data_IF_229438709805
#
_entry.id   IF_229438709805
#
_cell.length_a   1.000
_cell.length_b   1.000
_cell.length_c   1.000
_cell.angle_alpha   90.00
_cell.angle_beta   90.00
_cell.angle_gamma   90.00
#
_symmetry.space_group_name_H-M   'P 1'
#
loop_
_entity.id
_entity.type
_entity.pdbx_description
1 polymer ?
#
# COMPACT_ATOMS: atom_id res chain seq x y z
N UNK A 1 7.97 -63.70 -6.81
CA UNK A 1 8.99 -62.04 -7.15
C UNK A 1 7.38 -61.63 -6.72
N UNK A 2 6.87 -61.99 -6.17
CA UNK A 2 5.00 -61.31 -6.38
C UNK A 2 4.43 -60.52 -4.70
N UNK A 3 5.97 -60.57 -4.16
CA UNK A 3 5.31 -59.94 -2.43
C UNK A 3 5.97 -58.39 -2.11
N UNK A 4 6.71 -57.84 -2.78
CA UNK A 4 7.75 -56.88 -2.54
C UNK A 4 7.00 -55.19 -2.28
N UNK A 5 5.89 -54.99 -3.19
CA UNK A 5 5.05 -53.97 -3.52
C UNK A 5 3.70 -53.08 -2.54
N UNK A 6 3.74 -54.16 -1.32
CA UNK A 6 2.79 -53.67 -0.42
C UNK A 6 3.29 -52.98 0.74
N UNK A 7 3.62 -51.74 0.62
CA UNK A 7 3.74 -51.30 1.63
C UNK A 7 4.07 -49.34 1.37
N UNK A 8 3.43 -48.71 0.64
CA UNK A 8 3.52 -47.37 0.86
C UNK A 8 2.10 -46.55 1.41
N UNK A 9 1.95 -47.24 2.37
CA UNK A 9 1.43 -45.96 3.27
C UNK A 9 1.64 -44.85 2.87
N UNK A 10 0.81 -43.85 1.95
CA UNK A 10 1.15 -42.58 1.95
C UNK A 10 0.79 -41.81 3.20
N UNK A 11 1.66 -41.32 3.31
CA UNK A 11 1.85 -40.55 4.83
C UNK A 11 1.09 -39.62 3.69
N UNK A 12 -0.70 -39.50 5.01
CA UNK A 12 -0.92 -38.19 4.42
C UNK A 12 -0.77 -37.14 5.16
N UNK A 13 -0.08 -36.27 4.65
CA UNK A 13 0.26 -35.19 5.27
C UNK A 13 -1.12 -34.29 6.06
N UNK A 14 -0.35 -34.49 7.22
CA UNK A 14 -1.58 -34.01 8.08
C UNK A 14 -1.51 -32.27 7.89
N UNK A 15 -2.27 -31.63 7.20
CA UNK A 15 -2.18 -30.14 6.66
C UNK A 15 -2.44 -29.35 8.34
N UNK A 16 -1.87 -29.09 9.05
CA UNK A 16 -2.49 -28.33 10.22
C UNK A 16 -3.30 -27.39 9.91
N UNK A 17 -4.08 -27.41 9.96
CA UNK A 17 -4.97 -26.01 10.00
C UNK A 17 -4.67 -25.12 10.66
N UNK A 18 -3.78 -24.23 10.46
CA UNK A 18 -3.70 -22.94 11.00
C UNK A 18 -5.19 -22.29 10.48
N UNK A 19 -5.53 -21.65 11.49
CA UNK A 19 -6.42 -20.46 11.49
C UNK A 19 -6.06 -19.42 11.19
N UNK A 20 -6.62 -19.21 10.05
CA UNK A 20 -6.14 -18.15 9.19
C UNK A 20 -6.67 -16.62 9.86
N UNK A 21 -5.61 -15.89 9.97
CA UNK A 21 -5.37 -14.71 10.72
C UNK A 21 -5.66 -13.51 10.10
N UNK A 22 -6.80 -13.20 9.98
CA UNK A 22 -7.33 -11.81 9.23
C UNK A 22 -6.69 -10.56 10.01
N UNK A 23 -6.62 -9.68 9.19
CA UNK A 23 -6.11 -8.49 9.84
C UNK A 23 -7.12 -7.22 8.80
N UNK A 24 -6.87 -5.81 8.73
CA UNK A 24 -7.90 -5.17 8.25
C UNK A 24 -6.88 -3.90 7.75
N UNK A 25 -6.31 -3.90 6.83
CA UNK A 25 -5.95 -2.68 5.82
C UNK A 25 -6.07 -1.65 5.46
N UNK A 26 -6.08 -0.64 6.37
CA UNK A 26 -7.08 0.60 5.45
C UNK A 26 -5.85 1.35 5.00
N UNK A 27 -6.46 2.46 4.24
CA UNK A 27 -6.02 2.80 2.84
C UNK A 27 -6.48 4.34 2.71
N UNK A 28 -6.31 5.26 3.51
CA UNK A 28 -6.10 6.55 3.37
C UNK A 28 -5.56 7.30 2.51
N UNK A 29 -6.02 7.96 1.04
CA UNK A 29 -5.80 8.10 -0.02
C UNK A 29 -6.22 9.83 -0.44
N UNK A 30 -5.26 10.38 0.24
CA UNK A 30 -5.46 11.90 -0.38
C UNK A 30 -4.56 12.28 -1.66
N UNK A 31 -4.79 13.58 -2.35
CA UNK A 31 -4.13 13.87 -3.37
C UNK A 31 -2.14 14.10 -3.64
N UNK A 32 -2.16 14.32 -2.40
CA UNK A 32 -0.46 14.37 -2.39
C UNK A 32 0.26 13.73 -1.25
N UNK A 33 -0.92 12.79 -0.70
CA UNK A 33 -0.70 11.92 0.43
C UNK A 33 -1.31 10.52 0.05
N UNK A 34 -0.60 9.03 0.38
CA UNK A 34 -0.87 8.32 0.86
C UNK A 34 -0.46 7.44 2.50
N UNK A 35 -1.83 7.29 2.90
CA UNK A 35 -1.14 6.29 4.61
C UNK A 35 -1.95 4.94 4.54
N UNK A 36 -1.09 3.98 4.97
CA UNK A 36 -1.33 2.71 5.10
C UNK A 36 -1.55 2.31 6.70
N UNK A 37 -2.49 1.77 6.76
CA UNK A 37 -2.35 1.51 8.18
C UNK A 37 -3.18 -0.04 8.87
N UNK A 38 -2.43 -0.89 9.32
CA UNK A 38 -2.62 -1.96 9.50
C UNK A 38 -3.07 -2.62 10.80
N UNK A 39 -4.36 -2.91 11.02
CA UNK A 39 -4.97 -3.47 12.16
C UNK A 39 -5.64 -4.93 12.65
N UNK A 40 -5.05 -5.14 14.06
CA UNK A 40 -5.36 -6.52 14.29
C UNK A 40 -6.74 -5.88 15.04
N UNK A 41 -8.05 -7.20 13.96
CA UNK A 41 -9.32 -6.56 14.54
C UNK A 41 -9.05 -7.50 16.04
N UNK A 42 -8.61 -8.57 16.41
CA UNK A 42 -9.29 -9.28 17.34
C UNK A 42 -8.48 -8.66 18.51
N UNK A 43 -7.41 -7.56 18.77
CA UNK A 43 -6.66 -7.07 20.04
C UNK A 43 -7.35 -5.79 19.69
N UNK A 44 -7.78 -4.83 18.49
CA UNK A 44 -8.11 -3.58 17.97
C UNK A 44 -6.30 -3.03 18.12
N UNK A 45 -5.69 -3.79 18.21
CA UNK A 45 -4.22 -2.80 18.15
C UNK A 45 -3.68 -2.20 16.47
N UNK A 46 -3.31 -1.51 16.49
CA UNK A 46 -2.36 -0.93 14.94
C UNK A 46 -1.01 -1.59 15.15
N UNK A 47 -0.69 -2.63 14.35
CA UNK A 47 1.26 -3.52 14.29
C UNK A 47 1.83 -2.43 13.58
N UNK A 48 1.12 -2.00 12.26
CA UNK A 48 2.49 -1.16 11.84
C UNK A 48 1.45 -0.02 11.03
N UNK A 49 2.47 1.14 10.63
CA UNK A 49 1.73 2.20 9.15
C UNK A 49 2.90 2.36 8.44
N UNK A 50 2.24 3.39 7.43
CA UNK A 50 3.21 3.96 6.39
C UNK A 50 2.53 4.72 5.71
N UNK A 51 2.86 5.77 5.24
CA UNK A 51 3.06 6.67 4.61
C UNK A 51 4.23 7.36 3.43
N UNK A 52 3.45 7.55 1.95
CA UNK A 52 4.97 7.75 1.13
C UNK A 52 5.93 8.11 1.44
N UNK A 53 5.91 9.45 2.71
CA UNK A 53 7.12 9.93 3.15
C UNK A 53 8.22 8.93 3.93
N UNK A 54 8.02 8.24 4.44
CA UNK A 54 8.75 7.26 5.69
C UNK A 54 9.66 6.46 4.49
N UNK A 55 9.07 5.68 2.80
CA UNK A 55 9.96 5.39 2.45
C UNK A 55 10.92 6.11 1.86
N UNK A 56 12.47 6.27 2.37
CA UNK A 56 13.49 6.40 1.43
C UNK A 56 13.69 5.84 -0.04
N UNK A 57 13.45 6.15 -1.09
CA UNK A 57 13.76 5.88 -2.24
C UNK A 57 14.87 6.66 -2.82
N UNK A 58 15.59 5.84 -3.13
CA UNK A 58 17.44 6.44 -3.53
C UNK A 58 16.97 7.42 -4.55
N UNK A 59 15.81 7.21 -5.95
CA UNK A 59 15.57 8.13 -6.40
C UNK A 59 14.24 9.05 -5.84
N UNK A 60 13.64 9.13 -5.14
CA UNK A 60 12.41 9.53 -4.91
C UNK A 60 11.69 10.72 -5.67
N UNK A 61 13.27 11.43 -6.19
CA UNK A 61 12.87 13.15 -7.42
C UNK A 61 12.48 12.31 -8.41
N UNK A 62 12.87 10.76 -8.93
CA UNK A 62 12.15 10.86 -10.69
C UNK A 62 11.30 9.65 -10.55
N UNK A 63 10.53 9.36 -9.11
CA UNK A 63 9.53 8.09 -9.51
C UNK A 63 8.25 9.43 -9.15
N UNK A 64 7.24 8.78 -10.10
CA UNK A 64 6.08 9.07 -9.96
C UNK A 64 5.13 8.96 -8.66
N UNK A 65 3.98 9.47 -8.24
CA UNK A 65 3.34 9.39 -6.99
C UNK A 65 2.89 7.37 -7.03
N UNK A 66 2.51 6.98 -8.42
CA UNK A 66 1.54 5.84 -8.34
C UNK A 66 3.44 4.83 -7.67
N UNK A 67 4.21 4.83 -8.48
CA UNK A 67 5.53 4.20 -8.36
C UNK A 67 5.86 4.24 -7.19
N UNK A 68 6.09 5.07 -6.26
CA UNK A 68 6.02 5.59 -4.87
C UNK A 68 5.05 4.71 -3.93
N UNK A 69 3.68 4.39 -4.78
CA UNK A 69 2.99 4.05 -3.78
C UNK A 69 2.69 3.13 -3.92
N UNK A 70 3.19 2.26 -5.00
CA UNK A 70 3.22 0.79 -5.59
C UNK A 70 4.68 0.10 -4.51
N UNK A 71 5.48 1.17 -4.39
CA UNK A 71 6.61 0.57 -3.29
C UNK A 71 6.09 0.39 -1.87
N UNK A 72 5.84 1.42 -1.60
CA UNK A 72 5.09 1.53 -0.27
C UNK A 72 3.79 0.56 -0.05
N UNK A 73 3.27 -0.20 -0.86
CA UNK A 73 2.39 -1.04 -0.60
C UNK A 73 2.95 -2.28 -0.78
N UNK A 74 4.15 -2.56 -1.10
CA UNK A 74 5.13 -3.68 -1.41
C UNK A 74 5.75 -4.00 0.46
N UNK A 75 6.18 -2.28 0.97
CA UNK A 75 6.67 -2.30 2.19
C UNK A 75 5.91 -2.71 2.94
N UNK A 76 4.36 -2.52 3.17
CA UNK A 76 3.50 -3.05 4.18
C UNK A 76 2.97 -4.36 3.82
N UNK A 77 3.12 -5.34 2.44
CA UNK A 77 2.65 -6.60 2.10
C UNK A 77 3.94 -7.00 2.74
N UNK A 78 5.38 -6.71 2.79
CA UNK A 78 6.33 -7.33 3.84
C UNK A 78 6.05 -7.44 5.27
N UNK A 79 5.50 -6.48 5.78
CA UNK A 79 5.31 -6.16 7.36
C UNK A 79 4.48 -6.95 7.68
N UNK A 80 3.35 -7.17 6.80
CA UNK A 80 2.09 -7.83 7.12
C UNK A 80 2.25 -9.32 7.32
N UNK A 81 3.07 -9.65 6.41
CA UNK A 81 4.18 -11.51 5.98
C UNK A 81 4.95 -11.91 7.11
N UNK A 82 5.84 -10.33 7.67
CA UNK A 82 6.33 -10.84 8.80
C UNK A 82 5.45 -11.10 10.20
N UNK A 83 4.28 -10.48 10.43
CA UNK A 83 3.29 -10.91 11.46
C UNK A 83 2.45 -12.35 11.18
N UNK A 84 2.80 -12.80 10.23
CA UNK A 84 1.95 -14.25 9.93
C UNK A 84 0.35 -14.15 10.18
N UNK A 85 0.06 -13.16 9.00
CA UNK A 85 -1.48 -12.75 8.53
C UNK A 85 -1.30 -13.26 7.27
N UNK A 86 -2.48 -14.24 6.66
CA UNK A 86 -2.53 -14.65 5.49
C UNK A 86 -4.21 -13.92 4.54
N UNK A 87 -4.84 -13.76 5.59
CA UNK A 87 -5.92 -12.82 4.95
C UNK A 87 -5.92 -11.81 5.71
N UNK A 88 -6.63 -10.44 4.42
CA UNK A 88 -6.54 -9.13 4.84
C UNK A 88 -7.99 -8.94 4.18
N UNK A 89 -8.53 -7.68 4.91
CA UNK A 89 -9.75 -7.02 4.65
C UNK A 89 -9.35 -5.44 4.26
N UNK A 90 -9.19 -5.30 3.42
CA UNK A 90 -9.25 -3.58 2.83
C UNK A 90 -9.86 -2.49 2.72
N UNK A 91 -9.78 -1.80 3.28
CA UNK A 91 -10.80 -1.01 3.61
C UNK A 91 -10.37 0.80 2.81
N UNK A 92 -10.70 1.20 1.81
CA UNK A 92 -10.13 2.03 1.15
C UNK A 92 -10.99 3.90 1.40
N UNK A 93 -10.28 4.72 1.32
CA UNK A 93 -10.81 5.52 1.87
C UNK A 93 -10.24 6.95 0.61
N UNK A 94 -10.61 7.80 -0.02
CA UNK A 94 -10.21 8.56 -1.07
C UNK A 94 -10.03 8.55 -2.56
N UNK A 95 -9.67 9.29 -3.31
CA UNK A 95 -9.68 8.82 -4.75
C UNK A 95 -8.51 9.01 -5.92
N UNK A 96 -7.40 9.41 -4.56
CA UNK A 96 -6.10 9.19 -5.48
C UNK A 96 -5.79 7.93 -6.77
N UNK A 97 -5.22 8.75 -7.64
CA UNK A 97 -4.41 7.31 -8.35
C UNK A 97 -3.60 6.35 -7.54
N UNK A 98 -2.95 6.76 -6.77
CA UNK A 98 -1.93 5.52 -5.95
C UNK A 98 -2.90 4.71 -4.99
N UNK A 99 -3.90 4.48 -4.67
CA UNK A 99 -4.59 3.17 -4.18
C UNK A 99 -4.67 2.22 -5.00
N UNK A 100 -4.73 2.41 -6.49
CA UNK A 100 -5.13 1.04 -7.63
C UNK A 100 -3.40 0.85 -7.09
N UNK A 101 -2.37 1.73 -7.07
CA UNK A 101 -0.97 0.63 -6.50
C UNK A 101 -0.94 -0.07 -5.70
N UNK A 102 -1.56 0.35 -4.24
CA UNK A 102 -1.53 -0.05 -3.50
C UNK A 102 -2.39 -1.02 -3.16
N UNK A 103 -3.20 -1.57 -3.90
CA UNK A 103 -4.35 -2.59 -4.38
C UNK A 103 -3.23 -3.90 -5.07
N UNK A 104 -2.98 -3.34 -5.92
CA UNK A 104 -1.85 -3.94 -6.83
C UNK A 104 -0.55 -4.78 -6.60
N UNK A 105 -0.03 -3.93 -5.13
CA UNK A 105 0.77 -4.80 -4.75
C UNK A 105 0.69 -5.83 -3.79
N UNK A 106 -0.90 -5.65 -3.23
CA UNK A 106 -1.70 -6.75 -2.25
C UNK A 106 -1.23 -8.23 -3.47
N UNK A 107 -1.62 -8.01 -4.85
CA UNK A 107 -1.65 -8.89 -5.37
C UNK A 107 -0.40 -9.49 -6.02
N UNK A 108 0.62 -9.18 -5.34
CA UNK A 108 1.94 -9.52 -6.07
C UNK A 108 2.22 -10.90 -5.67
N UNK A 109 3.04 -11.86 -6.87
CA UNK A 109 3.09 -13.09 -6.34
C UNK A 109 3.90 -13.79 -5.22
N UNK A 110 4.52 -12.89 -4.55
CA UNK A 110 5.57 -12.74 -3.60
C UNK A 110 5.04 -13.31 -2.58
N UNK A 111 4.00 -12.47 -1.96
CA UNK A 111 2.84 -12.14 -1.03
C UNK A 111 1.74 -13.47 -0.64
N UNK A 112 0.92 -13.88 -2.19
CA UNK A 112 -0.04 -14.40 -1.82
C UNK A 112 -0.90 -14.27 -0.30
N UNK A 113 -1.01 -12.75 -0.49
CA UNK A 113 -2.48 -12.58 0.49
C UNK A 113 -3.76 -13.23 -0.01
N UNK A 114 -4.68 -13.54 0.62
CA UNK A 114 -5.97 -13.90 0.60
C UNK A 114 -6.79 -11.95 0.94
N UNK A 115 -7.32 -11.59 -0.29
CA UNK A 115 -8.24 -10.61 -0.07
C UNK A 115 -9.36 -11.36 0.34
N UNK A 116 -9.96 -10.75 1.51
CA UNK A 116 -11.18 -11.70 1.73
C UNK A 116 -12.30 -10.48 1.59
N UNK A 117 -12.19 -9.09 1.74
CA UNK A 117 -12.92 -7.76 1.60
C UNK A 117 -12.82 -6.88 0.91
N UNK A 118 -13.11 -6.10 -0.11
CA UNK A 118 -12.63 -4.99 -0.42
C UNK A 118 -13.61 -3.76 -0.17
N UNK A 119 -14.05 -2.42 0.84
CA UNK A 119 -14.69 -1.94 1.23
C UNK A 119 -14.22 -0.23 1.10
N UNK A 120 -15.09 0.08 -0.08
CA UNK A 120 -14.63 1.85 -0.46
C UNK A 120 -15.78 2.31 0.68
N UNK A 121 -15.20 3.22 1.46
CA UNK A 121 -15.74 4.38 2.66
C UNK A 121 -15.72 5.45 2.47
N UNK A 122 -15.00 5.88 0.53
CA UNK A 122 -15.11 6.97 0.58
C UNK A 122 -16.25 7.67 -0.21
N UNK A 123 -16.56 9.02 1.08
CA UNK A 123 -18.05 9.62 0.59
C UNK A 123 -17.60 10.81 -0.10
N UNK A 124 -18.77 11.13 -1.11
CA UNK A 124 -18.68 11.96 -1.73
C UNK A 124 -19.38 13.31 -1.07
N UNK A 125 -19.05 14.41 -1.23
CA UNK A 125 -19.25 15.41 -0.51
C UNK A 125 -20.60 16.36 -0.94
N UNK A 126 -21.60 16.30 -0.27
CA UNK A 126 -22.66 16.97 -0.22
C UNK A 126 -22.18 18.42 -0.35
N UNK A 127 -22.60 19.18 -1.43
CA UNK A 127 -22.05 20.52 -1.63
C UNK A 127 -21.38 21.34 -0.07
N UNK A 128 -19.84 20.68 -0.26
CA UNK A 128 -19.37 21.03 1.22
C UNK A 128 -18.54 22.75 0.64
N UNK A 129 -17.72 22.64 2.07
CA UNK A 129 -16.82 24.06 1.91
C UNK A 129 -16.61 24.46 0.67
N UNK A 130 -16.65 25.71 0.19
CA UNK A 130 -16.24 26.40 -1.23
C UNK A 130 -14.81 26.06 -0.91
N UNK A 131 -14.39 25.47 -2.02
CA UNK A 131 -12.72 25.26 -2.61
C UNK A 131 -11.96 27.04 -1.82
N UNK A 132 -11.09 26.95 -1.50
CA UNK A 132 -9.57 28.00 -1.51
C UNK A 132 -9.99 28.81 -3.04
N UNK A 133 -9.68 30.11 -2.95
CA UNK A 133 -9.58 30.82 -4.15
C UNK A 133 -8.29 30.45 -4.73
N UNK A 134 -8.59 30.24 -6.37
CA UNK A 134 -7.02 29.84 -7.23
C UNK A 134 -6.61 31.28 -7.01
N UNK A 135 -5.13 31.32 -6.58
CA UNK A 135 -4.09 32.27 -6.65
C UNK A 135 -3.75 32.72 -8.24
N UNK A 136 -4.42 34.02 -8.20
CA UNK A 136 -3.70 34.86 -9.45
C UNK A 136 -2.77 35.20 -10.06
N UNK A 137 -1.92 35.32 -8.72
CA UNK A 137 -0.14 35.28 -8.77
C UNK A 137 0.52 34.12 -9.49
N UNK A 138 1.41 33.95 -10.09
CA UNK A 138 2.12 32.42 -10.22
C UNK A 138 3.64 33.16 -9.13
N UNK A 139 3.82 31.80 -9.05
CA UNK A 139 4.81 31.77 -7.66
C UNK A 139 6.11 31.80 -8.84
N UNK A 140 7.08 32.91 -8.60
CA UNK A 140 8.39 32.37 -8.97
C UNK A 140 8.73 31.43 -8.27
N UNK A 141 8.76 30.01 -9.17
CA UNK A 141 9.90 28.94 -8.66
C UNK A 141 11.20 28.97 -8.16
N UNK A 142 11.72 28.92 -7.23
CA UNK A 142 13.48 29.67 -6.54
C UNK A 142 14.31 28.71 -7.77
N UNK A 143 13.52 27.96 -8.79
CA UNK A 143 14.61 27.52 -9.99
C UNK A 143 14.73 28.46 -10.86
N UNK A 144 13.87 29.08 -10.94
CA UNK A 144 14.11 30.46 -11.90
C UNK A 144 15.38 31.66 -12.08
N UNK A 145 15.55 31.65 -10.57
CA UNK A 145 16.38 32.46 -10.02
C UNK A 145 17.98 31.85 -10.48
N UNK A 146 18.16 30.27 -10.33
CA UNK A 146 19.22 29.81 -10.47
C UNK A 146 19.58 30.14 -12.20
N UNK A 147 18.78 30.09 -12.82
CA UNK A 147 18.59 29.58 -14.20
C UNK A 147 18.49 31.43 -14.87
N UNK A 148 18.27 31.90 -14.21
CA UNK A 148 18.49 33.57 -14.50
C UNK A 148 19.82 33.84 -14.37
N UNK A 149 20.82 33.31 -13.11
CA UNK A 149 22.02 33.96 -12.68
C UNK A 149 23.02 32.93 -13.41
N UNK A 150 22.32 31.82 -14.39
CA UNK A 150 23.70 31.28 -15.27
C UNK A 150 23.48 32.20 -16.51
N UNK A 151 22.45 32.40 -17.12
CA UNK A 151 22.34 33.03 -18.53
C UNK A 151 23.64 34.27 -18.58
N UNK A 152 23.12 35.27 -17.16
CA UNK A 152 23.84 36.66 -17.03
C UNK A 152 25.02 36.72 -16.52
N UNK A 153 25.97 35.72 -16.71
CA UNK A 153 27.37 35.19 -16.62
C UNK A 153 27.78 34.99 -17.33
N UNK A 154 27.71 35.54 -19.00
CA UNK A 154 28.69 35.74 -20.34
C UNK A 154 28.58 36.86 -20.30
#
# INVERSE_FOLDING_TARGET
IRKFFRNQKSKKTQRFRVNPKVGFLYIHSKNNNIMCTFVDPKKKKVKTSCTLGVIKVEDAELKTDYERANDMGLFICQKIKDFKYTKISVIINGLSAGRKAVIKSLKHGKFRFAVNKIIDTTLPPHNGCRLAKVRRKKFRSKLSFKTANIISGI
#
